data_IF_111192693429
#
_entry.id   IF_111192693429
#
_cell.length_a   1.000
_cell.length_b   1.000
_cell.length_c   1.000
_cell.angle_alpha   90.00
_cell.angle_beta   90.00
_cell.angle_gamma   90.00
#
_symmetry.space_group_name_H-M   'P 1'
#
loop_
_entity.id
_entity.type
_entity.pdbx_description
1 polymer ?
#
# COMPACT_ATOMS: atom_id res chain seq x y z
N UNK A 1 -0.94 20.01 3.52
CA UNK A 1 0.66 20.28 3.26
C UNK A 1 1.46 20.38 4.62
N UNK A 2 2.75 19.70 4.48
CA UNK A 2 3.52 19.96 5.88
C UNK A 2 4.06 19.08 6.70
N UNK A 3 2.34 17.78 6.64
CA UNK A 3 3.00 16.45 7.33
C UNK A 3 4.19 16.25 7.81
N UNK A 4 4.92 15.63 6.48
CA UNK A 4 6.61 15.16 6.26
C UNK A 4 7.50 16.63 7.23
N UNK A 5 7.19 17.74 6.87
CA UNK A 5 8.24 18.56 7.11
C UNK A 5 7.74 18.61 8.83
N UNK A 6 6.80 18.46 9.00
CA UNK A 6 6.90 18.19 10.38
C UNK A 6 7.73 17.36 11.19
N UNK A 7 7.36 16.11 10.58
CA UNK A 7 8.24 15.16 11.13
C UNK A 7 9.40 15.08 11.15
N UNK A 8 10.06 15.22 10.33
CA UNK A 8 11.24 15.70 9.56
C UNK A 8 11.94 17.09 11.07
N UNK A 9 11.23 17.73 10.85
CA UNK A 9 11.52 19.13 12.05
C UNK A 9 11.46 18.16 13.47
N UNK A 10 10.76 17.51 13.88
CA UNK A 10 10.94 16.82 15.31
C UNK A 10 11.51 15.95 15.52
N UNK A 11 12.05 15.37 14.27
CA UNK A 11 13.11 14.35 14.74
C UNK A 11 14.35 15.08 15.08
N UNK A 12 14.51 16.19 14.37
CA UNK A 12 16.40 16.94 14.41
C UNK A 12 16.15 17.61 15.45
N UNK A 13 14.81 18.55 15.87
CA UNK A 13 14.94 19.04 17.49
C UNK A 13 14.90 17.78 18.56
N UNK A 14 14.63 16.70 18.50
CA UNK A 14 14.64 15.70 19.48
C UNK A 14 16.50 15.37 19.42
N UNK A 15 17.32 15.23 18.21
CA UNK A 15 18.36 14.97 18.11
C UNK A 15 18.97 16.18 18.84
N UNK A 16 18.83 16.87 18.46
CA UNK A 16 19.97 18.06 18.22
C UNK A 16 19.47 19.20 20.02
N UNK A 17 18.11 19.77 19.72
CA UNK A 17 17.81 20.06 21.38
C UNK A 17 17.73 19.13 22.41
N UNK A 18 17.18 18.12 22.44
CA UNK A 18 17.02 17.31 23.34
C UNK A 18 18.32 15.75 23.56
N UNK A 19 18.85 15.97 22.96
CA UNK A 19 19.82 15.50 23.14
C UNK A 19 19.72 13.92 22.65
N UNK A 20 18.49 13.41 21.87
CA UNK A 20 17.98 11.93 21.97
C UNK A 20 18.76 11.50 20.79
N UNK A 21 19.48 10.34 21.80
CA UNK A 21 20.21 9.55 20.21
C UNK A 21 19.25 8.79 19.47
N UNK A 22 19.79 8.60 18.23
CA UNK A 22 19.14 7.87 16.82
C UNK A 22 18.17 6.54 17.33
N UNK A 23 18.92 5.49 18.04
CA UNK A 23 18.18 4.63 18.43
C UNK A 23 17.28 4.79 19.39
N UNK A 24 16.76 6.07 19.78
CA UNK A 24 15.85 5.91 20.83
C UNK A 24 14.46 6.96 19.88
N UNK A 25 14.82 6.43 18.50
CA UNK A 25 13.53 7.33 17.86
C UNK A 25 13.40 6.09 16.64
N UNK A 26 11.81 5.93 16.67
CA UNK A 26 10.95 4.81 15.95
C UNK A 26 10.05 6.07 14.84
N UNK A 27 10.44 5.66 13.57
CA UNK A 27 9.51 6.56 12.41
C UNK A 27 8.83 5.87 11.64
N UNK A 28 7.86 5.79 11.54
CA UNK A 28 7.30 4.69 10.38
C UNK A 28 6.69 5.45 9.76
N UNK A 29 6.39 4.82 8.28
CA UNK A 29 6.17 5.27 7.20
C UNK A 29 5.07 4.45 6.38
N UNK A 30 4.07 4.74 5.39
CA UNK A 30 3.41 3.58 4.69
C UNK A 30 4.20 3.12 3.66
N UNK A 31 4.89 3.74 3.06
CA UNK A 31 5.76 3.13 1.83
C UNK A 31 7.55 3.54 1.65
N UNK A 32 7.68 2.44 1.04
CA UNK A 32 9.41 2.45 0.83
C UNK A 32 10.49 3.72 0.48
N UNK A 33 9.31 4.22 -0.77
CA UNK A 33 9.76 5.61 -1.27
C UNK A 33 9.50 6.86 -0.31
N UNK A 34 8.38 6.66 0.87
CA UNK A 34 8.41 7.53 1.72
C UNK A 34 9.67 7.89 2.80
N UNK A 35 10.03 6.49 3.44
CA UNK A 35 10.83 5.58 4.07
C UNK A 35 12.17 6.52 3.66
N UNK A 36 12.36 6.19 2.64
CA UNK A 36 13.76 7.15 1.66
C UNK A 36 13.85 8.57 1.80
N UNK A 37 12.59 8.76 1.60
CA UNK A 37 12.87 10.72 1.76
C UNK A 37 13.18 10.99 2.53
N UNK A 38 12.20 9.88 4.48
CA UNK A 38 12.41 11.08 5.27
C UNK A 38 13.84 10.33 5.66
N UNK A 39 14.84 9.45 5.22
CA UNK A 39 15.88 9.35 5.18
C UNK A 39 16.47 10.49 5.35
N UNK A 40 16.64 10.23 4.10
CA UNK A 40 17.10 11.98 2.76
C UNK A 40 17.07 12.96 3.27
N UNK A 41 15.76 13.44 3.86
CA UNK A 41 15.67 14.50 4.57
C UNK A 41 16.12 14.82 6.32
N UNK A 42 15.77 14.24 6.58
CA UNK A 42 16.89 14.31 8.05
C UNK A 42 18.48 14.00 8.00
N UNK A 43 18.84 13.67 7.20
CA UNK A 43 20.59 13.53 6.86
C UNK A 43 20.72 14.26 6.41
N UNK A 44 20.00 14.97 5.57
CA UNK A 44 20.49 16.56 4.84
C UNK A 44 20.12 17.80 5.87
N UNK A 45 19.54 17.36 6.74
CA UNK A 45 19.23 18.55 7.21
C UNK A 45 19.72 18.35 8.88
N UNK A 46 20.52 17.35 8.90
CA UNK A 46 21.48 17.24 10.35
C UNK A 46 22.77 17.74 9.82
N UNK A 47 23.25 17.44 8.74
CA UNK A 47 24.57 17.42 7.45
C UNK A 47 24.50 18.81 7.59
N UNK A 48 23.47 19.97 7.32
CA UNK A 48 23.36 21.27 7.16
C UNK A 48 23.59 21.95 8.04
N UNK A 49 23.14 21.31 9.19
CA UNK A 49 23.60 21.50 11.09
C UNK A 49 24.85 21.32 11.59
N UNK A 50 25.97 20.86 10.53
CA UNK A 50 27.37 20.66 11.20
C UNK A 50 26.71 19.42 12.50
N UNK A 51 25.93 18.72 12.44
CA UNK A 51 25.73 17.35 12.95
C UNK A 51 25.63 16.19 13.20
N UNK A 52 26.84 15.51 13.51
CA UNK A 52 27.52 14.18 12.55
C UNK A 52 26.61 12.77 13.53
N UNK A 53 25.62 12.28 12.89
CA UNK A 53 24.91 11.04 13.59
C UNK A 53 24.64 9.72 12.39
N UNK A 54 24.64 9.03 13.21
CA UNK A 54 24.32 7.85 12.24
C UNK A 54 22.66 7.46 12.20
N UNK A 55 22.01 7.46 10.94
CA UNK A 55 20.55 7.73 10.79
C UNK A 55 20.40 6.30 10.20
N UNK A 56 21.40 5.75 10.17
CA UNK A 56 20.84 3.83 10.14
C UNK A 56 20.83 3.31 11.79
N UNK A 57 20.33 4.11 12.83
CA UNK A 57 20.50 3.38 14.27
C UNK A 57 19.12 3.72 14.25
N UNK A 58 18.38 4.93 13.66
CA UNK A 58 17.12 5.15 13.97
C UNK A 58 15.92 4.17 13.36
N UNK A 59 15.10 3.75 13.74
CA UNK A 59 13.92 2.88 13.47
C UNK A 59 13.14 3.10 12.66
N UNK A 60 14.25 3.57 11.28
CA UNK A 60 13.29 4.12 10.15
C UNK A 60 12.59 3.21 9.07
N UNK A 61 11.11 3.46 9.30
CA UNK A 61 11.10 2.38 7.81
C UNK A 61 9.80 2.32 7.38
N UNK A 62 8.91 1.23 6.56
CA UNK A 62 7.72 0.82 6.17
C UNK A 62 7.22 0.12 8.08
N UNK A 63 6.01 -0.07 8.07
CA UNK A 63 6.34 -1.13 9.33
C UNK A 63 6.72 -2.34 9.08
N UNK A 64 6.66 -3.20 7.56
CA UNK A 64 6.67 -4.02 7.41
C UNK A 64 8.62 -4.50 7.58
N UNK A 65 9.20 -3.38 7.36
CA UNK A 65 10.34 -3.20 7.31
C UNK A 65 11.09 -3.18 8.85
N UNK A 66 10.06 -2.62 9.82
CA UNK A 66 10.86 -2.70 11.21
C UNK A 66 10.43 -3.71 12.03
N UNK A 67 9.50 -4.30 11.33
CA UNK A 67 8.71 -5.64 12.03
C UNK A 67 9.72 -6.96 11.48
N UNK A 68 10.17 -6.84 10.61
CA UNK A 68 11.15 -7.58 10.06
C UNK A 68 12.49 -7.43 10.75
N UNK A 69 12.92 -6.21 10.91
CA UNK A 69 14.36 -6.53 11.23
C UNK A 69 13.89 -6.54 13.28
N UNK A 70 12.68 -5.74 13.78
CA UNK A 70 12.81 -6.57 15.21
C UNK A 70 12.90 -8.08 15.51
N UNK A 71 12.31 -8.93 14.11
CA UNK A 71 12.39 -10.19 14.11
C UNK A 71 14.12 -10.67 13.56
N UNK A 72 14.12 -10.46 12.88
CA UNK A 72 15.48 -11.03 12.62
C UNK A 72 16.83 -10.51 13.96
N UNK A 73 16.56 -9.53 13.92
CA UNK A 73 17.35 -9.00 15.84
C UNK A 73 16.91 -10.33 17.19
N UNK A 74 15.80 -10.96 16.74
CA UNK A 74 15.41 -11.85 17.95
C UNK A 74 14.82 -13.21 17.50
N UNK A 75 15.52 -13.62 16.36
CA UNK A 75 14.74 -15.00 15.40
C UNK A 75 15.03 -16.04 16.66
N UNK A 76 15.81 -16.21 17.51
CA UNK A 76 15.49 -17.50 18.18
C UNK A 76 14.12 -17.64 18.88
N UNK A 77 13.67 -16.19 19.15
CA UNK A 77 12.00 -16.38 19.87
C UNK A 77 11.11 -16.51 19.10
N UNK A 78 11.72 -16.78 17.54
CA UNK A 78 10.35 -16.94 16.65
C UNK A 78 10.23 -18.07 16.23
N UNK A 79 8.58 -18.57 15.40
CA UNK A 79 8.70 -19.48 14.79
C UNK A 79 9.66 -19.93 13.50
N UNK A 80 10.62 -19.12 13.44
CA UNK A 80 11.03 -18.84 11.88
C UNK A 80 12.46 -19.32 12.19
N UNK A 81 13.30 -19.91 11.20
CA UNK A 81 14.52 -20.62 11.25
C UNK A 81 15.70 -19.48 10.70
N UNK A 82 16.93 -19.40 10.50
CA UNK A 82 17.20 -18.10 9.99
C UNK A 82 17.27 -18.19 8.41
N UNK A 83 17.11 -19.30 7.90
CA UNK A 83 17.20 -19.91 6.46
C UNK A 83 15.56 -19.38 5.90
N UNK A 84 14.66 -18.59 6.64
CA UNK A 84 13.31 -18.31 6.28
C UNK A 84 12.98 -17.82 4.90
N UNK A 85 12.60 -17.74 4.65
CA UNK A 85 11.93 -16.87 2.95
C UNK A 85 10.71 -16.28 3.15
N UNK A 86 11.11 -15.07 2.64
CA UNK A 86 9.96 -14.12 1.87
C UNK A 86 8.98 -14.66 1.52
N UNK A 87 7.62 -14.58 0.93
CA UNK A 87 7.11 -14.27 -0.20
C UNK A 87 6.38 -13.00 -0.56
N UNK A 88 6.43 -12.84 -1.75
CA UNK A 88 5.82 -12.06 -2.75
C UNK A 88 4.18 -12.45 -2.67
N UNK A 89 3.30 -11.42 -3.06
CA UNK A 89 2.01 -11.65 -3.32
C UNK A 89 2.07 -12.84 -4.62
N UNK A 90 2.91 -12.92 -5.81
CA UNK A 90 2.96 -14.39 -6.72
C UNK A 90 3.01 -15.79 -5.81
N UNK A 91 4.25 -15.62 -4.87
CA UNK A 91 4.67 -16.66 -4.33
C UNK A 91 3.93 -16.79 -3.19
N UNK A 92 2.72 -16.20 -2.62
CA UNK A 92 1.79 -16.40 -2.01
C UNK A 92 0.75 -17.48 -2.51
N UNK A 93 0.36 -16.74 -3.53
CA UNK A 93 -1.04 -17.31 -4.49
C UNK A 93 -0.55 -18.86 -5.09
N UNK A 94 1.00 -18.77 -5.33
CA UNK A 94 1.20 -20.38 -5.73
C UNK A 94 1.57 -21.08 -4.57
N UNK A 95 1.78 -20.74 -3.49
CA UNK A 95 2.07 -21.84 -2.43
C UNK A 95 0.17 -22.20 -2.00
N UNK A 96 -0.60 -21.03 -2.15
CA UNK A 96 -1.45 -21.44 -1.92
C UNK A 96 -2.48 -22.56 -2.95
N UNK A 97 -2.23 -22.04 -4.15
CA UNK A 97 -2.56 -22.67 -5.83
C UNK A 97 -2.20 -24.36 -5.68
N UNK A 98 -0.95 -24.58 -5.69
CA UNK A 98 -0.08 -26.03 -5.38
C UNK A 98 -0.28 -26.72 -3.94
N UNK A 99 -1.38 -25.67 -3.00
CA UNK A 99 -1.17 -26.79 -1.92
C UNK A 99 -3.12 -27.17 -1.78
N UNK A 100 -3.61 -26.30 -2.78
CA UNK A 100 -5.13 -25.89 -2.94
C UNK A 100 -6.15 -27.39 -2.46
N UNK A 101 -5.40 -28.55 -2.18
CA UNK A 101 -5.86 -29.92 -2.32
C UNK A 101 -5.89 -29.69 -0.38
N UNK A 102 -5.56 -28.87 0.03
CA UNK A 102 -5.62 -28.90 1.51
C UNK A 102 -6.84 -28.10 2.03
N UNK A 103 -7.11 -26.83 1.50
CA UNK A 103 -8.04 -26.11 1.59
C UNK A 103 -9.62 -27.12 1.28
N UNK A 104 -9.46 -27.26 0.04
CA UNK A 104 -10.70 -28.32 -0.40
C UNK A 104 -11.13 -29.62 0.16
N UNK A 105 -10.63 -29.98 1.90
CA UNK A 105 -10.70 -30.60 2.34
C UNK A 105 -11.41 -30.31 3.43
N UNK A 106 -11.24 -28.79 3.82
CA UNK A 106 -12.23 -27.97 4.95
C UNK A 106 -13.34 -28.47 4.27
N UNK A 107 -14.52 -28.48 5.73
CA UNK A 107 -15.47 -28.98 5.35
C UNK A 107 -16.48 -27.30 5.45
N UNK A 108 -17.67 -27.48 4.55
CA UNK A 108 -18.40 -26.49 4.44
C UNK A 108 -17.51 -24.95 3.03
N UNK A 109 -16.08 -25.42 3.05
CA UNK A 109 -15.75 -24.31 1.92
C UNK A 109 -16.39 -23.60 0.98
N UNK A 110 -17.20 -24.43 0.21
CA UNK A 110 -18.12 -23.66 -0.56
C UNK A 110 -18.82 -22.36 -0.02
N UNK A 111 -18.88 -22.55 1.11
CA UNK A 111 -20.05 -21.28 1.56
C UNK A 111 -19.27 -19.78 1.69
N UNK A 112 -17.85 -20.08 1.33
CA UNK A 112 -16.73 -19.21 1.37
C UNK A 112 -16.29 -18.70 0.12
N UNK A 113 -16.28 -19.45 -0.81
CA UNK A 113 -15.08 -20.10 -1.80
C UNK A 113 -16.35 -19.21 -3.36
N UNK A 114 -15.71 -18.34 -4.31
CA UNK A 114 -16.41 -18.23 -5.00
C UNK A 114 -16.28 -19.22 -5.85
N UNK A 115 -17.38 -18.95 -7.34
CA UNK A 115 -17.06 -19.72 -8.46
C UNK A 115 -15.78 -19.27 -9.32
N UNK A 116 -15.49 -20.72 -9.41
CA UNK A 116 -14.55 -20.67 -10.74
C UNK A 116 -13.11 -21.67 -10.17
N UNK A 117 -11.93 -21.72 -10.87
CA UNK A 117 -10.90 -23.01 -10.53
C UNK A 117 -10.04 -22.64 -9.60
N UNK A 118 -9.23 -23.03 -9.58
CA UNK A 118 -8.35 -23.66 -8.26
C UNK A 118 -7.47 -22.35 -8.24
N UNK A 119 -7.13 -21.31 -9.20
CA UNK A 119 -6.27 -20.49 -9.23
C UNK A 119 -7.12 -18.82 -8.84
N UNK A 120 -8.70 -19.03 -8.95
CA UNK A 120 -9.85 -18.20 -8.04
C UNK A 120 -9.89 -18.39 -6.47
N UNK A 121 -9.36 -19.59 -6.23
CA UNK A 121 -9.82 -20.12 -5.31
C UNK A 121 -8.41 -19.45 -4.32
N UNK A 122 -7.21 -19.68 -5.07
CA UNK A 122 -6.25 -19.46 -4.79
C UNK A 122 -5.72 -17.71 -4.04
N UNK A 123 -6.57 -17.09 -4.83
CA UNK A 123 -6.50 -15.82 -4.87
C UNK A 123 -7.33 -14.76 -4.01
N UNK A 124 -8.88 -15.93 -3.65
CA UNK A 124 -9.67 -15.96 -2.23
C UNK A 124 -9.62 -15.92 -1.25
N UNK A 125 -8.54 -17.16 -0.50
CA UNK A 125 -8.02 -17.45 0.32
C UNK A 125 -6.53 -16.54 0.83
N UNK A 126 -6.12 -15.95 -0.32
CA UNK A 126 -4.75 -15.13 0.39
C UNK A 126 -5.77 -13.89 0.36
N UNK A 127 -6.87 -13.46 0.23
CA UNK A 127 -7.22 -12.12 0.51
C UNK A 127 -8.21 -12.40 2.04
N UNK A 128 -8.87 -14.00 2.03
CA UNK A 128 -9.00 -13.81 3.20
C UNK A 128 -7.84 -13.96 4.47
N UNK A 129 -6.93 -14.83 4.39
CA UNK A 129 -5.31 -14.64 5.53
C UNK A 129 -5.14 -13.41 5.18
N UNK A 130 -4.88 -12.42 4.87
CA UNK A 130 -4.25 -11.26 4.67
C UNK A 130 -4.96 -9.89 5.81
N UNK A 131 -6.48 -9.89 5.28
CA UNK A 131 -7.36 -9.60 6.26
C UNK A 131 -7.46 -10.08 7.96
N UNK A 132 -7.35 -11.00 7.97
CA UNK A 132 -7.36 -12.36 9.35
C UNK A 132 -6.60 -11.83 9.72
N UNK A 133 -5.56 -12.02 9.41
CA UNK A 133 -3.90 -11.22 9.97
C UNK A 133 -3.75 -9.80 10.22
N UNK A 134 -4.02 -9.00 9.20
CA UNK A 134 -4.13 -7.45 9.33
C UNK A 134 -5.12 -6.93 10.51
N UNK A 135 -5.82 -7.68 10.51
CA UNK A 135 -7.42 -7.28 11.84
C UNK A 135 -7.10 -8.01 13.07
N UNK A 136 -6.17 -8.88 13.14
CA UNK A 136 -5.63 -9.71 14.02
C UNK A 136 -7.18 -10.43 14.89
N UNK A 137 -7.72 -11.21 14.47
CA UNK A 137 -8.75 -11.57 14.33
C UNK A 137 -8.51 -12.86 15.33
N UNK A 138 -9.29 -13.58 16.48
CA UNK A 138 -8.80 -14.12 17.13
C UNK A 138 -9.28 -15.89 16.34
N UNK A 139 -8.41 -16.81 15.48
CA UNK A 139 -8.75 -18.04 14.99
C UNK A 139 -9.45 -18.53 15.78
N UNK A 140 -9.04 -18.52 17.22
CA UNK A 140 -9.86 -19.74 18.44
C UNK A 140 -11.30 -19.42 18.47
N UNK A 141 -11.48 -17.97 18.74
CA UNK A 141 -13.06 -17.82 18.80
C UNK A 141 -13.83 -18.04 17.99
N UNK A 142 -13.26 -17.34 16.34
CA UNK A 142 -13.87 -17.73 15.17
C UNK A 142 -13.67 -19.21 14.96
N UNK A 143 -13.44 -20.37 15.68
CA UNK A 143 -13.72 -21.58 15.06
C UNK A 143 -14.80 -22.03 15.78
N UNK A 144 -15.35 -21.40 17.02
CA UNK A 144 -15.95 -21.62 18.21
C UNK A 144 -17.57 -20.51 17.97
N UNK A 145 -17.63 -20.06 16.59
CA UNK A 145 -18.72 -18.85 16.20
C UNK A 145 -20.15 -19.82 15.49
N UNK A 146 -21.07 -19.02 15.77
CA UNK A 146 -22.41 -19.85 15.48
C UNK A 146 -22.53 -20.42 14.02
N UNK A 147 -22.00 -18.79 13.36
CA UNK A 147 -21.72 -18.83 11.72
C UNK A 147 -20.47 -19.75 11.22
N UNK A 148 -21.14 -20.80 10.25
CA UNK A 148 -20.41 -21.80 9.71
C UNK A 148 -19.36 -21.03 8.78
N UNK A 149 -19.31 -20.07 7.90
CA UNK A 149 -18.77 -19.32 6.88
C UNK A 149 -17.72 -19.06 8.37
N UNK A 150 -17.65 -18.08 9.24
CA UNK A 150 -16.51 -17.63 10.64
C UNK A 150 -15.61 -18.65 10.76
N UNK A 151 -16.28 -19.90 11.05
CA UNK A 151 -15.72 -21.68 11.04
C UNK A 151 -15.05 -21.76 10.12
N UNK A 152 -15.49 -21.89 8.88
CA UNK A 152 -14.77 -22.08 7.35
C UNK A 152 -13.44 -21.21 7.42
N UNK A 153 -13.65 -19.91 7.40
CA UNK A 153 -12.56 -18.97 7.60
C UNK A 153 -11.19 -18.96 8.63
N UNK A 154 -12.01 -19.77 9.99
CA UNK A 154 -10.66 -20.05 10.93
C UNK A 154 -9.84 -21.17 10.37
N UNK A 155 -10.45 -22.16 9.72
CA UNK A 155 -9.94 -23.34 9.71
C UNK A 155 -8.76 -23.00 7.80
N UNK A 156 -9.58 -22.12 7.23
CA UNK A 156 -8.49 -21.91 6.07
C UNK A 156 -7.26 -20.57 6.67
N UNK A 157 -7.64 -20.26 7.76
CA UNK A 157 -6.58 -19.28 8.52
C UNK A 157 -5.00 -20.64 8.93
N UNK A 158 -5.99 -21.52 9.85
CA UNK A 158 -5.26 -22.37 10.65
C UNK A 158 -4.28 -23.40 9.16
N UNK A 159 -4.95 -23.81 8.27
CA UNK A 159 -4.25 -24.90 7.20
C UNK A 159 -3.45 -23.85 6.83
N UNK A 160 -3.15 -22.06 6.32
CA UNK A 160 -2.46 -21.17 6.16
C UNK A 160 -1.49 -21.20 7.08
N UNK A 161 -1.72 -20.98 8.11
CA UNK A 161 -0.47 -21.18 8.84
C UNK A 161 0.77 -22.61 9.43
N UNK A 162 -0.09 -23.60 9.06
CA UNK A 162 0.41 -25.10 9.55
C UNK A 162 1.69 -24.85 7.29
N UNK A 163 1.30 -24.14 6.50
CA UNK A 163 1.82 -24.35 5.35
C UNK A 163 3.11 -23.36 5.45
N UNK A 164 2.92 -22.22 6.06
CA UNK A 164 4.03 -21.40 6.34
C UNK A 164 4.96 -22.10 7.18
N UNK A 165 4.57 -22.41 8.42
CA UNK A 165 5.73 -23.00 9.45
C UNK A 165 6.01 -24.50 8.69
N UNK A 166 5.37 -24.90 8.15
CA UNK A 166 6.52 -26.44 7.64
C UNK A 166 7.70 -26.43 6.58
N UNK A 167 6.71 -25.02 5.57
CA UNK A 167 8.15 -24.37 5.04
C UNK A 167 9.08 -23.47 5.32
N UNK A 168 9.47 -23.29 6.61
CA UNK A 168 9.51 -22.07 7.09
C UNK A 168 9.42 -20.65 6.52
N UNK A 169 8.31 -19.95 5.95
CA UNK A 169 8.02 -19.40 5.22
C UNK A 169 7.31 -17.95 5.83
N UNK A 170 7.11 -17.06 5.66
CA UNK A 170 6.57 -15.32 5.97
C UNK A 170 6.17 -14.81 5.22
N UNK A 171 5.15 -14.04 4.93
CA UNK A 171 4.39 -13.61 4.19
C UNK A 171 4.60 -11.98 4.57
N UNK A 172 3.79 -11.00 3.58
CA UNK A 172 4.20 -9.56 4.50
C UNK A 172 3.17 -9.13 5.50
N UNK A 173 1.83 -9.82 5.17
CA UNK A 173 0.58 -9.87 6.49
C UNK A 173 1.25 -10.45 7.68
N UNK A 174 1.78 -11.73 7.26
CA UNK A 174 2.57 -12.36 8.48
C UNK A 174 3.60 -11.94 9.31
N UNK A 175 4.94 -10.69 9.10
CA UNK A 175 5.63 -10.40 9.39
C UNK A 175 4.74 -9.43 10.21
N UNK A 176 3.60 -8.76 10.80
CA UNK A 176 3.45 -7.59 11.67
C UNK A 176 2.31 -8.82 12.79
N UNK A 177 1.95 -10.15 11.82
CA UNK A 177 1.43 -10.67 13.08
C UNK A 177 2.62 -11.49 13.98
N UNK A 178 3.82 -11.99 13.12
CA UNK A 178 5.07 -12.24 13.86
C UNK A 178 5.62 -11.77 15.04
N UNK A 179 5.72 -10.72 14.62
CA UNK A 179 6.14 -9.13 15.26
C UNK A 179 5.65 -9.02 16.43
N UNK A 180 4.14 -8.93 16.08
CA UNK A 180 3.11 -8.37 17.22
C UNK A 180 3.21 -9.97 18.54
N UNK A 181 3.54 -11.21 17.96
CA UNK A 181 3.27 -12.16 18.69
C UNK A 181 4.46 -12.24 19.36
N UNK A 182 5.83 -11.83 18.58
CA UNK A 182 7.00 -11.74 19.31
C UNK A 182 7.25 -11.23 20.89
N UNK A 183 6.61 -10.14 20.28
CA UNK A 183 6.48 -8.77 21.71
C UNK A 183 5.82 -9.19 23.07
N UNK A 184 4.60 -10.15 22.31
CA UNK A 184 3.60 -10.05 23.34
C UNK A 184 4.05 -11.36 24.14
N UNK A 185 4.39 -12.16 23.74
CA UNK A 185 4.80 -13.68 23.92
C UNK A 185 6.73 -13.47 25.13
N UNK A 186 7.58 -12.40 24.82
CA UNK A 186 8.94 -12.19 25.31
C UNK A 186 8.72 -10.64 25.79
N UNK A 187 7.92 -10.92 27.31
CA UNK A 187 8.15 -9.73 27.66
C UNK A 187 9.85 -9.01 28.05
N UNK A 188 10.62 -9.73 27.96
CA UNK A 188 11.95 -9.20 28.55
C UNK A 188 12.29 -8.37 27.19
N UNK A 189 11.90 -9.04 25.63
CA UNK A 189 12.13 -8.56 24.35
C UNK A 189 11.74 -7.03 24.24
N UNK A 190 10.43 -7.17 24.96
CA UNK A 190 9.66 -5.85 24.28
C UNK A 190 10.31 -4.65 25.55
N UNK A 191 10.46 -5.09 26.84
CA UNK A 191 10.98 -4.00 27.87
C UNK A 191 12.22 -3.88 27.56
N UNK A 192 13.14 -4.15 26.85
CA UNK A 192 14.73 -3.74 25.96
C UNK A 192 14.05 -2.76 24.67
N UNK A 193 13.27 -3.07 24.17
CA UNK A 193 12.64 -2.39 23.09
C UNK A 193 12.24 -0.98 23.76
N UNK A 194 11.30 -1.00 24.18
CA UNK A 194 10.79 -0.15 25.43
C UNK A 194 11.90 0.77 26.07
N UNK A 195 12.49 0.28 26.45
CA UNK A 195 13.91 1.47 27.18
C UNK A 195 14.58 2.12 26.02
N UNK A 196 14.86 1.47 25.07
CA UNK A 196 15.63 1.69 23.37
C UNK A 196 14.82 2.71 23.22
N UNK A 197 13.06 2.44 22.67
CA UNK A 197 12.59 3.22 21.59
C UNK A 197 11.92 4.48 22.83
N UNK A 198 12.64 5.24 22.66
CA UNK A 198 11.74 6.36 23.55
C UNK A 198 10.58 7.51 22.66
N UNK A 199 10.65 7.48 21.40
CA UNK A 199 10.15 8.46 20.76
C UNK A 199 9.50 7.58 19.19
N UNK A 200 8.07 7.56 19.22
CA UNK A 200 7.34 7.18 18.18
C UNK A 200 6.79 7.85 17.41
N UNK A 201 6.97 8.18 16.50
CA UNK A 201 6.59 8.91 14.76
C UNK A 201 6.14 7.91 14.12
N UNK A 202 4.76 8.84 13.40
CA UNK A 202 4.33 7.51 12.67
C UNK A 202 3.62 8.88 10.83
N UNK A 203 3.76 8.59 10.10
CA UNK A 203 3.36 9.24 8.76
C UNK A 203 2.24 8.57 8.37
N UNK A 204 1.41 9.84 7.44
CA UNK A 204 0.18 9.16 7.12
C UNK A 204 -0.69 7.60 7.61
N UNK A 205 -1.00 8.14 9.09
CA UNK A 205 -1.34 7.42 9.97
C UNK A 205 -2.75 6.50 10.07
N UNK A 206 -3.39 7.71 9.01
CA UNK A 206 -4.74 7.18 8.24
C UNK A 206 -4.82 5.71 7.16
N UNK A 207 -3.58 5.22 6.93
CA UNK A 207 -3.16 4.32 6.47
C UNK A 207 -3.01 3.14 7.28
N UNK A 208 -3.25 3.20 8.37
CA UNK A 208 -2.66 2.13 9.46
C UNK A 208 -3.48 1.02 9.38
N UNK A 209 -3.11 -0.02 9.37
CA UNK A 209 -4.27 -1.10 9.96
C UNK A 209 -4.02 -1.19 10.94
N UNK A 210 -4.66 -2.59 11.73
CA UNK A 210 -5.27 -2.75 13.39
C UNK A 210 -4.02 -3.25 13.53
N UNK A 211 -3.64 -4.01 13.51
CA UNK A 211 -1.98 -4.54 14.25
C UNK A 211 -0.87 -3.91 14.16
N UNK A 212 -0.82 -2.95 12.85
CA UNK A 212 0.40 -1.87 13.25
C UNK A 212 -0.01 -0.62 14.42
N UNK A 213 -1.45 -0.36 14.81
CA UNK A 213 -1.32 0.50 15.64
C UNK A 213 -1.23 -0.38 17.11
N UNK A 214 -1.96 -1.64 17.39
CA UNK A 214 -1.31 -2.18 18.50
C UNK A 214 0.14 -2.21 18.52
N UNK A 215 1.20 -2.32 17.74
CA UNK A 215 2.57 -2.68 18.02
C UNK A 215 2.98 -0.90 18.29
N UNK A 216 2.46 -0.47 17.68
CA UNK A 216 3.07 1.30 18.17
C UNK A 216 2.45 1.28 19.58
N UNK A 217 1.33 1.17 20.11
CA UNK A 217 0.64 1.10 21.66
C UNK A 217 1.44 0.03 22.84
N UNK A 218 1.72 -1.15 21.66
CA UNK A 218 2.94 -2.40 22.68
C UNK A 218 4.05 -1.59 22.63
N UNK A 219 4.76 -0.86 21.61
CA UNK A 219 5.86 -0.35 21.85
C UNK A 219 5.84 0.87 22.52
N UNK A 220 4.99 1.81 22.66
CA UNK A 220 5.01 2.87 23.44
C UNK A 220 5.10 2.90 25.13
N UNK A 221 4.57 1.73 25.46
CA UNK A 221 4.31 1.48 26.72
C UNK A 221 3.55 2.40 27.46
N UNK A 222 3.70 2.66 28.82
CA UNK A 222 3.15 3.47 29.70
C UNK A 222 3.64 5.11 29.12
N UNK A 223 4.48 5.17 28.57
CA UNK A 223 4.96 6.36 28.25
C UNK A 223 4.48 7.30 27.74
N UNK A 224 3.78 6.55 26.46
CA UNK A 224 2.95 6.78 25.49
C UNK A 224 3.43 8.09 24.80
N UNK A 225 4.47 8.09 24.32
CA UNK A 225 5.39 9.32 23.40
C UNK A 225 5.30 9.23 22.49
N UNK A 226 4.37 9.19 21.55
CA UNK A 226 3.56 8.88 19.94
C UNK A 226 3.26 10.30 19.52
N UNK A 227 3.94 9.98 18.25
CA UNK A 227 3.13 11.61 17.37
C UNK A 227 2.73 11.17 16.19
N UNK A 228 1.48 11.30 15.26
CA UNK A 228 0.80 10.81 14.43
C UNK A 228 0.75 11.96 13.70
N UNK A 229 1.25 11.97 12.39
CA UNK A 229 0.95 12.73 11.16
C UNK A 229 -0.62 12.34 10.35
N UNK A 230 -1.39 12.78 10.21
CA UNK A 230 -2.34 12.40 8.92
C UNK A 230 -2.99 13.21 8.40
N UNK A 231 -3.86 12.65 7.41
CA UNK A 231 -4.77 13.11 6.96
C UNK A 231 -6.37 12.49 6.61
N UNK A 232 -7.18 12.74 7.54
CA UNK A 232 -8.44 11.90 7.56
C UNK A 232 -9.13 11.69 5.88
N UNK A 233 -9.34 13.03 5.49
CA UNK A 233 -9.67 13.07 3.79
C UNK A 233 -8.85 12.20 2.86
N UNK A 234 -7.86 12.00 3.42
CA UNK A 234 -6.70 11.25 2.63
C UNK A 234 -6.44 9.29 2.36
N UNK A 235 -7.45 8.95 3.60
CA UNK A 235 -7.92 7.77 3.94
C UNK A 235 -7.96 6.73 2.69
N UNK A 236 -7.74 6.77 1.74
CA UNK A 236 -7.98 6.29 0.29
C UNK A 236 -7.15 4.45 0.26
N UNK A 237 -6.62 4.23 1.30
CA UNK A 237 -6.32 2.38 1.43
C UNK A 237 -7.33 1.25 1.92
N UNK A 238 -8.20 1.90 2.17
CA UNK A 238 -9.32 0.89 3.11
C UNK A 238 -9.02 -0.76 2.11
N UNK A 239 -8.91 -0.66 0.82
CA UNK A 239 -9.07 -1.89 0.03
C UNK A 239 -7.44 -3.12 0.70
N UNK A 240 -6.44 -2.22 1.29
CA UNK A 240 -5.41 -2.73 1.85
C UNK A 240 -5.41 -2.96 3.45
N UNK A 241 -6.74 -2.80 3.99
CA UNK A 241 -6.92 -2.93 5.51
C UNK A 241 -6.43 -1.75 5.73
N UNK A 242 -6.86 -0.60 5.69
CA UNK A 242 -6.14 0.28 6.33
C UNK A 242 -7.49 1.18 7.09
N UNK A 243 -7.56 1.47 8.37
CA UNK A 243 -8.94 1.94 9.42
C UNK A 243 -8.81 3.39 9.36
N UNK A 244 -9.64 4.30 8.80
CA UNK A 244 -9.58 5.60 9.39
C UNK A 244 -10.13 5.93 10.47
N UNK A 245 -10.95 4.50 10.76
CA UNK A 245 -11.08 4.86 12.82
C UNK A 245 -9.78 4.98 13.28
N UNK A 246 -8.45 4.39 13.31
CA UNK A 246 -7.61 4.44 13.82
C UNK A 246 -6.87 6.30 13.75
N UNK A 247 -6.97 6.97 12.81
CA UNK A 247 -6.94 8.30 12.87
C UNK A 247 -7.62 8.89 13.82
N UNK A 248 -9.10 8.44 13.58
CA UNK A 248 -10.40 9.52 13.99
C UNK A 248 -10.45 9.30 15.59
N UNK A 249 -10.31 8.04 15.93
CA UNK A 249 -10.46 7.63 17.50
C UNK A 249 -8.81 7.80 18.25
N UNK A 250 -7.97 8.10 17.09
CA UNK A 250 -6.16 8.26 18.28
C UNK A 250 -6.79 9.22 19.16
N UNK A 251 -7.22 10.24 19.47
CA UNK A 251 -6.95 11.00 20.82
C UNK A 251 -7.86 10.44 22.21
N UNK A 252 -9.25 9.87 21.46
CA UNK A 252 -9.78 8.55 22.36
C UNK A 252 -9.24 7.79 23.15
N UNK A 253 -7.91 7.17 22.54
CA UNK A 253 -7.13 6.28 23.50
C UNK A 253 -5.99 6.98 24.16
N UNK A 254 -6.05 8.02 24.85
CA UNK A 254 -5.14 9.12 26.05
C UNK A 254 -5.92 9.54 26.74
N UNK A 255 -5.80 9.57 27.81
CA UNK A 255 -6.82 10.33 29.19
C UNK A 255 -7.06 11.89 28.68
N UNK A 256 -7.93 12.50 29.52
CA UNK A 256 -8.41 14.08 28.77
C UNK A 256 -7.26 14.64 29.12
N UNK A 257 -7.31 15.83 28.29
CA UNK A 257 -5.44 16.42 27.78
C UNK A 257 -4.33 15.83 27.62
N UNK A 258 -4.12 14.79 27.53
CA UNK A 258 -2.65 13.98 27.05
C UNK A 258 -2.27 14.21 25.51
N UNK A 259 -3.43 13.96 25.07
CA UNK A 259 -3.72 13.96 23.55
C UNK A 259 -3.53 15.25 22.76
N UNK A 260 -2.74 16.12 22.11
CA UNK A 260 -2.71 17.77 21.92
C UNK A 260 -2.68 17.18 20.26
N UNK A 261 -3.87 17.76 19.65
CA UNK A 261 -4.36 17.81 18.08
C UNK A 261 -3.85 19.09 17.91
N UNK A 262 -2.88 19.40 16.52
CA UNK A 262 -2.56 20.47 16.20
C UNK A 262 -3.12 20.35 14.61
N UNK A 263 -4.00 21.45 13.92
CA UNK A 263 -3.87 21.53 12.83
C UNK A 263 -3.14 21.92 11.78
N UNK A 264 -2.71 21.54 10.91
CA UNK A 264 -1.77 22.13 9.53
C UNK A 264 -2.50 22.51 8.92
N UNK A 265 -3.01 23.82 8.63
CA UNK A 265 -4.55 24.09 7.56
C UNK A 265 -3.86 24.81 7.15
N UNK A 266 -2.24 25.18 6.65
CA UNK A 266 -2.03 26.16 5.54
C UNK A 266 -1.19 25.17 4.42
N UNK A 267 -1.71 25.16 3.10
CA UNK A 267 -1.69 24.41 1.92
C UNK A 267 -0.42 25.28 1.08
N UNK A 268 0.80 24.47 1.19
CA UNK A 268 2.28 25.73 0.49
C UNK A 268 2.04 24.48 -0.61
N UNK A 269 1.30 23.56 -0.99
CA UNK A 269 1.76 22.94 -2.67
C UNK A 269 0.92 23.02 -3.85
N UNK A 270 -0.18 23.80 -3.85
CA UNK A 270 -1.35 23.79 -4.34
C UNK A 270 -1.48 25.03 -4.40
N UNK A 271 -1.80 25.54 -5.70
CA UNK A 271 -2.90 26.80 -6.15
C UNK A 271 -4.01 26.90 -5.22
N UNK A 272 -4.63 28.54 -5.00
CA UNK A 272 -5.14 28.87 -4.46
C UNK A 272 -6.54 28.23 -4.95
N UNK A 273 -6.78 28.20 -6.33
CA UNK A 273 -8.12 27.93 -6.88
C UNK A 273 -8.24 26.39 -6.74
N UNK A 274 -7.51 25.56 -6.61
CA UNK A 274 -7.60 24.09 -6.25
C UNK A 274 -7.91 23.90 -4.89
N UNK A 275 -7.03 24.58 -3.53
CA UNK A 275 -7.68 24.58 -2.61
C UNK A 275 -9.12 24.56 -2.13
N UNK A 276 -9.50 25.63 -2.77
CA UNK A 276 -10.65 25.99 -2.87
C UNK A 276 -12.01 25.33 -3.46
N UNK A 277 -11.62 24.88 -4.56
CA UNK A 277 -12.02 23.59 -4.82
C UNK A 277 -12.04 22.10 -4.30
N UNK A 278 -11.42 22.38 -3.30
CA UNK A 278 -11.02 20.78 -2.55
C UNK A 278 -11.74 21.03 -1.44
N UNK A 279 -11.77 22.29 -0.89
CA UNK A 279 -12.70 22.55 0.57
C UNK A 279 -14.30 22.97 -0.10
N UNK A 280 -14.43 22.95 -1.17
CA UNK A 280 -16.00 22.96 -1.34
C UNK A 280 -16.30 21.78 -1.75
N UNK A 281 -15.72 21.07 -2.20
CA UNK A 281 -15.87 19.63 -3.16
C UNK A 281 -16.46 18.89 -1.41
N UNK A 282 -15.32 18.15 -0.93
CA UNK A 282 -15.42 18.21 1.18
C UNK A 282 -16.37 18.21 1.22
N UNK A 283 -17.06 19.86 1.65
CA UNK A 283 -18.06 20.14 2.38
C UNK A 283 -19.39 19.92 1.45
N UNK A 284 -19.23 19.17 0.06
CA UNK A 284 -20.62 18.89 -0.70
C UNK A 284 -20.81 17.40 -0.10
N UNK A 285 -22.15 17.13 0.65
CA UNK A 285 -22.44 16.05 1.25
C UNK A 285 -24.26 15.39 0.23
N UNK A 286 -24.40 15.96 -1.18
CA UNK A 286 -25.41 15.59 -1.66
C UNK A 286 -24.68 15.13 -2.89
N UNK A 287 -25.83 13.88 -2.96
CA UNK A 287 -25.76 12.74 -4.32
C UNK A 287 -25.04 11.64 -3.47
N UNK A 288 -24.56 11.35 -2.44
CA UNK A 288 -24.54 9.63 -1.63
C UNK A 288 -26.00 9.07 -2.04
N UNK A 289 -25.97 7.74 -2.66
CA UNK A 289 -26.76 7.23 -2.62
C UNK A 289 -26.24 6.47 -0.86
N UNK A 290 -25.36 6.95 -0.32
CA UNK A 290 -25.42 6.47 0.98
C UNK A 290 -25.65 8.07 1.87
N UNK A 291 -26.34 8.04 3.10
CA UNK A 291 -26.85 9.30 3.65
C UNK A 291 -25.51 9.17 4.59
N UNK A 292 -24.29 9.12 4.08
CA UNK A 292 -22.98 9.31 5.45
C UNK A 292 -23.15 10.58 5.75
N UNK A 293 -22.83 10.80 7.06
CA UNK A 293 -23.43 12.04 8.01
C UNK A 293 -21.05 12.80 7.67
N UNK A 294 -20.40 12.69 6.84
CA UNK A 294 -19.72 12.96 6.43
C UNK A 294 -19.14 14.03 8.13
N UNK A 295 -19.78 15.13 7.96
CA UNK A 295 -19.20 16.16 9.08
C UNK A 295 -19.43 15.61 10.77
N UNK A 296 -19.92 14.53 10.94
CA UNK A 296 -19.80 13.80 12.12
C UNK A 296 -18.44 13.15 12.31
N UNK A 297 -17.92 12.50 11.54
CA UNK A 297 -16.96 11.25 11.27
C UNK A 297 -15.40 11.93 10.58
N UNK A 298 -15.62 12.97 10.39
CA UNK A 298 -14.28 14.59 10.04
C UNK A 298 -13.90 15.03 10.80
N UNK A 299 -12.49 15.46 11.24
CA UNK A 299 -11.85 16.49 12.32
C UNK A 299 -12.62 17.85 11.24
N UNK A 300 -13.31 18.83 12.36
CA UNK A 300 -13.95 20.16 11.77
C UNK A 300 -12.09 20.79 11.45
N UNK A 301 -11.72 21.08 9.74
CA UNK A 301 -10.81 21.76 9.14
C UNK A 301 -11.12 22.12 7.68
N UNK A 302 -10.94 23.68 7.47
CA UNK A 302 -10.63 24.38 6.40
C UNK A 302 -9.15 24.46 5.91
N UNK A 303 -8.91 23.88 5.02
CA UNK A 303 -7.21 24.17 4.59
C UNK A 303 -7.14 25.84 3.64
N UNK A 304 -6.53 26.42 4.10
CA UNK A 304 -6.24 27.52 3.61
C UNK A 304 -5.11 27.76 2.73
N UNK A 305 -4.78 28.45 1.44
CA UNK A 305 -3.68 28.27 0.29
C UNK A 305 -2.71 29.16 1.33
N UNK A 306 -1.69 29.15 1.17
CA UNK A 306 -0.16 30.09 1.72
C UNK A 306 -0.26 31.53 0.88
N UNK A 307 -0.49 30.85 -0.49
CA UNK A 307 -0.22 32.68 -1.11
C UNK A 307 -1.51 32.62 -2.10
N UNK A 308 -1.93 33.79 -2.50
CA UNK A 308 -3.20 33.55 -3.82
C UNK A 308 -2.68 33.47 -5.12
N UNK A 309 -3.26 32.63 -5.85
CA UNK A 309 -3.46 32.42 -6.98
C UNK A 309 -2.96 33.63 -8.03
N UNK A 310 -1.44 33.50 -8.31
CA UNK A 310 -1.13 34.63 -9.83
C UNK A 310 -1.84 34.29 -11.25
N UNK A 311 -2.06 33.07 -11.22
CA UNK A 311 -2.50 32.67 -12.51
C UNK A 311 -4.37 33.33 -12.87
N UNK A 312 -4.08 34.16 -13.78
CA UNK A 312 -5.66 34.90 -14.33
C UNK A 312 -6.34 34.19 -14.99
N UNK A 313 -6.60 32.60 -15.02
CA UNK A 313 -7.57 32.00 -15.92
C UNK A 313 -7.43 30.59 -14.85
N UNK A 314 -8.96 30.16 -14.49
CA UNK A 314 -9.19 29.54 -13.41
C UNK A 314 -8.20 27.68 -13.81
N UNK A 315 -7.72 27.30 -12.10
CA UNK A 315 -7.18 26.61 -12.10
C UNK A 315 -7.67 24.81 -12.63
N UNK A 316 -9.08 24.73 -12.08
CA UNK A 316 -9.74 23.56 -12.16
C UNK A 316 -11.05 24.42 -13.25
N UNK A 317 -10.99 23.11 -14.14
CA UNK A 317 -11.75 22.81 -15.22
C UNK A 317 -12.72 22.05 -15.23
N UNK A 318 -13.73 22.00 -15.59
CA UNK A 318 -14.70 20.86 -15.82
C UNK A 318 -14.94 20.37 -17.54
N UNK A 319 -14.35 19.88 -18.20
CA UNK A 319 -14.93 18.89 -19.38
C UNK A 319 -15.61 18.02 -19.27
N UNK A 320 -16.72 18.39 -20.15
CA UNK A 320 -17.69 17.57 -20.54
C UNK A 320 -17.11 16.30 -21.28
N UNK A 321 -17.32 14.78 -21.14
CA UNK A 321 -16.86 13.57 -21.38
C UNK A 321 -17.96 13.53 -23.20
N UNK A 322 -16.45 13.22 -23.79
CA UNK A 322 -17.79 12.34 -25.06
C UNK A 322 -18.05 11.15 -25.07
N UNK A 323 -19.16 10.70 -25.39
CA UNK A 323 -19.60 9.51 -25.80
C UNK A 323 -18.96 8.80 -26.23
N UNK A 324 -18.05 8.85 -27.61
CA UNK A 324 -17.08 8.22 -28.64
C UNK A 324 -15.91 7.93 -27.65
N UNK A 325 -14.78 7.36 -27.77
CA UNK A 325 -14.03 7.20 -27.03
C UNK A 325 -12.86 7.36 -27.97
N UNK A 326 -13.12 7.23 -29.23
CA UNK A 326 -12.12 8.84 -29.85
C UNK A 326 -12.33 9.92 -29.98
N UNK A 327 -13.21 10.45 -30.06
CA UNK A 327 -13.33 11.83 -29.56
C UNK A 327 -12.73 12.45 -28.17
N UNK A 328 -13.23 11.51 -27.32
CA UNK A 328 -12.97 11.83 -25.97
C UNK A 328 -11.10 11.72 -26.18
N UNK A 329 -10.25 10.84 -26.53
CA UNK A 329 -8.94 10.89 -26.58
C UNK A 329 -8.63 11.84 -27.39
N UNK A 330 -9.07 12.02 -28.55
CA UNK A 330 -8.91 13.42 -29.48
C UNK A 330 -9.51 15.13 -28.91
N UNK A 331 -10.05 15.19 -27.77
CA UNK A 331 -9.91 16.34 -26.91
C UNK A 331 -9.09 16.21 -26.11
N UNK A 332 -8.65 15.43 -25.07
CA UNK A 332 -7.11 15.18 -24.16
C UNK A 332 -6.11 15.79 -24.91
N UNK A 333 -5.88 15.28 -26.34
CA UNK A 333 -4.55 15.80 -27.41
C UNK A 333 -5.01 17.12 -27.45
N UNK A 334 -6.33 17.38 -28.31
CA UNK A 334 -6.03 18.97 -28.34
C UNK A 334 -6.09 19.93 -27.19
N UNK A 335 -6.45 19.42 -26.16
CA UNK A 335 -6.45 20.43 -24.34
C UNK A 335 -4.49 20.14 -24.27
N UNK A 336 -4.08 19.27 -24.52
CA UNK A 336 -2.46 19.19 -24.26
C UNK A 336 -1.58 20.12 -25.19
N UNK A 337 -2.10 20.50 -26.55
CA UNK A 337 -1.08 21.09 -27.33
C UNK A 337 -1.87 22.08 -27.52
N UNK A 338 -3.01 22.85 -26.98
CA UNK A 338 -3.44 23.54 -26.38
C UNK A 338 -2.34 24.58 -25.14
N UNK A 339 -2.18 23.84 -23.97
CA UNK A 339 -1.04 24.17 -22.96
C UNK A 339 0.00 24.05 -23.43
N UNK A 340 0.38 23.21 -24.29
CA UNK A 340 1.77 23.59 -25.32
C UNK A 340 2.11 25.08 -25.75
N UNK A 341 1.12 24.72 -26.55
CA UNK A 341 1.20 25.79 -27.88
C UNK A 341 0.77 27.49 -26.42
N UNK A 342 0.22 27.28 -25.51
CA UNK A 342 0.37 28.86 -24.76
C UNK A 342 1.31 28.77 -23.79
N UNK A 343 2.23 27.73 -23.74
CA UNK A 343 3.83 27.74 -22.79
C UNK A 343 3.49 27.71 -21.53
N UNK A 344 2.20 26.75 -21.22
CA UNK A 344 1.87 26.46 -19.63
C UNK A 344 2.08 25.26 -19.78
N UNK A 345 2.59 24.33 -20.69
CA UNK A 345 3.25 23.31 -20.61
C UNK A 345 4.31 23.27 -21.54
N UNK A 346 5.66 22.74 -20.65
CA UNK A 346 7.05 22.85 -21.19
C UNK A 346 7.60 21.51 -20.85
N UNK A 347 7.42 20.97 -20.37
CA UNK A 347 7.27 19.42 -20.23
C UNK A 347 6.11 18.47 -20.24
N UNK A 348 6.23 17.30 -21.12
CA UNK A 348 5.16 16.55 -20.59
C UNK A 348 5.12 15.49 -19.19
N UNK A 349 6.32 15.67 -18.22
CA UNK A 349 6.22 15.48 -17.14
C UNK A 349 5.52 16.42 -16.08
N UNK A 350 5.40 17.02 -16.34
CA UNK A 350 4.08 17.99 -16.11
C UNK A 350 2.98 17.22 -15.55
N UNK A 351 2.53 16.62 -16.51
CA UNK A 351 1.53 15.79 -16.65
C UNK A 351 1.10 14.56 -16.05
N UNK A 352 -0.34 14.64 -15.58
CA UNK A 352 -0.45 13.28 -14.60
C UNK A 352 -2.06 12.76 -15.03
N UNK A 353 -2.38 11.76 -15.26
CA UNK A 353 -3.55 11.51 -15.27
C UNK A 353 -3.67 10.07 -14.23
N UNK A 354 -5.04 10.19 -13.39
CA UNK A 354 -5.90 9.83 -12.25
C UNK A 354 -6.36 8.90 -12.45
N UNK A 355 -6.74 7.90 -12.29
CA UNK A 355 -7.82 6.39 -12.33
C UNK A 355 -7.59 5.98 -11.18
N UNK A 356 -8.68 5.44 -11.17
CA UNK A 356 -9.32 4.08 -9.96
C UNK A 356 -8.06 3.04 -10.66
N UNK A 357 -8.22 2.67 -12.01
CA UNK A 357 -7.57 1.58 -11.94
C UNK A 357 -6.89 2.00 -13.39
N UNK A 358 -5.41 1.52 -13.61
CA UNK A 358 -5.13 1.67 -14.96
C UNK A 358 -5.01 0.12 -15.69
N UNK A 359 -5.23 -0.34 -15.45
CA UNK A 359 -5.37 -1.86 -16.05
C UNK A 359 -7.15 -1.53 -17.01
N UNK A 360 -7.89 -0.91 -16.60
CA UNK A 360 -9.28 -0.62 -17.40
C UNK A 360 -8.60 -0.55 -19.06
N UNK A 361 -9.53 -0.83 -19.40
CA UNK A 361 -8.97 -0.76 -20.79
C UNK A 361 -9.60 0.47 -21.75
N UNK A 362 -10.00 1.24 -21.18
CA UNK A 362 -10.29 2.85 -21.66
C UNK A 362 -8.91 3.67 -21.11
N UNK A 363 -8.42 3.17 -20.10
CA UNK A 363 -6.81 3.76 -19.64
C UNK A 363 -5.41 3.43 -20.67
N UNK A 364 -5.84 1.91 -20.85
CA UNK A 364 -4.52 1.41 -21.90
C UNK A 364 -4.98 2.22 -23.16
N UNK A 365 -6.09 2.33 -23.71
CA UNK A 365 -6.66 3.07 -25.05
C UNK A 365 -5.99 4.18 -24.97
N UNK A 366 -6.13 5.17 -24.19
CA UNK A 366 -5.46 6.69 -23.94
C UNK A 366 -3.87 6.60 -24.00
N UNK A 367 -3.92 5.42 -23.43
CA UNK A 367 -1.84 5.59 -23.15
C UNK A 367 -1.86 5.36 -24.81
N UNK A 368 -2.03 4.16 -25.08
CA UNK A 368 -1.73 3.72 -26.65
C UNK A 368 -1.95 4.89 -27.80
N UNK A 369 -2.93 5.48 -27.52
CA UNK A 369 -3.03 6.79 -28.41
C UNK A 369 -2.27 7.74 -28.13
N UNK A 370 -1.99 8.23 -27.14
CA UNK A 370 -0.98 9.70 -26.61
C UNK A 370 0.85 9.00 -26.81
N UNK A 371 0.50 7.50 -26.88
CA UNK A 371 1.99 7.01 -27.75
C UNK A 371 2.30 6.70 -28.69
N UNK A 372 1.36 7.15 -29.76
CA UNK A 372 1.03 7.48 -31.11
C UNK A 372 1.02 8.43 -31.64
N UNK A 373 0.87 9.41 -30.70
CA UNK A 373 1.13 10.56 -31.24
C UNK A 373 2.25 11.54 -30.49
N UNK A 374 3.19 10.64 -29.99
CA UNK A 374 4.58 10.58 -29.67
C UNK A 374 4.71 11.58 -28.10
N UNK A 375 3.65 11.18 -27.69
CA UNK A 375 3.82 11.51 -26.37
C UNK A 375 3.51 10.28 -25.53
N UNK A 376 5.27 10.01 -24.65
CA UNK A 376 5.31 8.63 -24.37
C UNK A 376 4.69 8.90 -22.93
N UNK A 377 4.15 7.43 -22.51
CA UNK A 377 3.46 7.51 -21.17
C UNK A 377 4.37 6.25 -20.40
N UNK A 378 4.23 7.06 -19.16
CA UNK A 378 4.69 5.84 -17.93
C UNK A 378 3.89 5.70 -16.98
N UNK A 379 3.27 4.50 -16.92
CA UNK A 379 2.49 3.65 -15.88
C UNK A 379 3.21 2.22 -15.12
N UNK A 380 3.78 2.67 -14.06
CA UNK A 380 4.33 1.92 -13.05
C UNK A 380 3.51 0.32 -12.97
N UNK A 381 2.64 0.53 -13.13
CA UNK A 381 1.14 -0.76 -12.39
C UNK A 381 0.60 -1.46 -13.92
N UNK A 382 0.98 -0.66 -15.10
CA UNK A 382 0.69 -1.40 -16.11
C UNK A 382 1.29 -2.25 -16.79
N UNK A 383 0.36 -3.48 -17.07
CA UNK A 383 0.81 -5.21 -17.38
C UNK A 383 1.35 -4.57 -19.06
N UNK A 384 1.73 -3.59 -19.46
CA UNK A 384 2.71 -2.82 -20.96
C UNK A 384 3.75 -3.55 -20.94
N UNK A 385 4.37 -3.68 -20.08
CA UNK A 385 5.84 -4.30 -19.73
C UNK A 385 6.00 -5.57 -21.14
N UNK A 386 4.60 -6.46 -20.58
CA UNK A 386 4.75 -7.77 -21.27
C UNK A 386 3.75 -7.84 -22.57
N UNK A 387 3.33 -6.56 -22.94
CA UNK A 387 2.75 -6.43 -24.31
C UNK A 387 3.94 -6.51 -25.27
N UNK A 388 4.93 -5.45 -25.24
CA UNK A 388 6.25 -5.09 -25.54
C UNK A 388 6.39 -6.25 -26.71
N UNK A 389 6.67 -6.24 -28.10
CA UNK A 389 7.26 -7.44 -28.72
C UNK A 389 8.22 -7.96 -28.32
N UNK A 390 9.65 -7.08 -28.08
CA UNK A 390 10.50 -7.78 -27.35
C UNK A 390 10.56 -8.68 -26.41
N UNK A 391 9.73 -8.23 -25.53
CA UNK A 391 9.25 -8.78 -24.45
C UNK A 391 8.77 -10.51 -24.65
N UNK A 392 7.77 -10.49 -25.42
CA UNK A 392 6.85 -11.34 -26.34
C UNK A 392 8.06 -12.34 -26.88
N UNK A 393 8.77 -11.52 -27.80
CA UNK A 393 9.71 -12.74 -28.90
C UNK A 393 10.88 -13.01 -27.83
N UNK A 394 11.44 -12.39 -26.31
CA UNK A 394 11.94 -12.86 -25.35
C UNK A 394 11.66 -14.14 -24.58
N UNK A 395 10.30 -14.01 -24.30
CA UNK A 395 9.74 -15.06 -23.91
C UNK A 395 9.71 -16.41 -24.44
N UNK A 396 8.70 -15.98 -25.91
CA UNK A 396 8.94 -16.89 -26.76
C UNK A 396 10.25 -17.79 -27.34
N UNK A 397 11.32 -17.14 -27.24
CA UNK A 397 12.47 -17.91 -27.31
C UNK A 397 13.08 -18.82 -26.00
N UNK A 398 12.86 -18.24 -25.05
CA UNK A 398 12.73 -19.45 -23.39
C UNK A 398 11.51 -20.34 -23.61
N UNK A 399 10.77 -20.21 -23.90
CA UNK A 399 9.29 -21.48 -24.42
C UNK A 399 10.12 -22.26 -25.04
N UNK A 400 10.19 -22.05 -26.58
CA UNK A 400 10.94 -22.56 -27.31
C UNK A 400 12.25 -23.72 -26.74
N UNK A 401 12.74 -23.41 -25.81
CA UNK A 401 14.10 -23.80 -24.76
C UNK A 401 13.25 -25.24 -24.25
N UNK A 402 12.01 -25.44 -24.00
CA UNK A 402 11.28 -26.80 -23.31
C UNK A 402 10.00 -26.91 -24.11
N UNK A 403 10.31 -27.89 -25.16
CA UNK A 403 9.49 -28.72 -25.64
C UNK A 403 8.39 -29.44 -25.15
N UNK A 404 8.35 -30.21 -23.92
CA UNK A 404 7.12 -30.51 -23.24
C UNK A 404 6.19 -28.97 -23.00
N UNK A 405 6.69 -28.16 -22.84
CA UNK A 405 6.22 -27.12 -22.08
C UNK A 405 5.30 -26.49 -23.10
N UNK A 406 5.84 -26.41 -24.42
CA UNK A 406 4.98 -25.57 -26.23
C UNK A 406 4.26 -27.09 -25.97
N UNK A 407 4.53 -28.15 -26.37
CA UNK A 407 4.13 -29.02 -26.31
C UNK A 407 2.12 -29.08 -25.13
N UNK A 408 2.50 -29.05 -23.86
CA UNK A 408 1.98 -29.21 -22.73
C UNK A 408 0.82 -27.61 -22.74
N UNK A 409 0.93 -26.34 -23.85
CA UNK A 409 0.60 -25.66 -24.25
C UNK A 409 -0.49 -25.83 -25.59
N UNK A 410 -0.22 -26.80 -26.26
CA UNK A 410 -0.68 -27.14 -27.50
C UNK A 410 -1.98 -28.39 -27.74
N UNK A 411 -1.52 -28.99 -26.42
CA UNK A 411 -2.55 -29.93 -26.06
C UNK A 411 -3.33 -29.67 -25.26
N UNK A 412 -3.63 -28.91 -24.30
CA UNK A 412 -4.17 -27.89 -23.50
C UNK A 412 -4.20 -28.67 -22.20
N UNK A 413 -2.94 -28.90 -21.96
CA UNK A 413 -2.59 -29.69 -20.62
C UNK A 413 -2.40 -28.87 -19.37
N UNK A 414 -2.50 -27.60 -19.54
CA UNK A 414 -2.40 -26.77 -18.75
C UNK A 414 -3.83 -25.95 -18.74
N UNK A 415 -4.32 -26.52 -17.77
CA UNK A 415 -6.15 -25.94 -17.68
C UNK A 415 -6.33 -24.66 -16.45
N UNK A 416 -5.31 -24.38 -15.43
CA UNK A 416 -4.81 -23.62 -14.88
C UNK A 416 -4.54 -22.14 -15.25
N UNK A 417 -4.46 -22.43 -16.83
CA UNK A 417 -4.05 -20.92 -17.42
C UNK A 417 -5.79 -20.47 -18.05
N UNK A 418 -5.72 -19.57 -17.51
CA UNK A 418 -6.36 -18.48 -17.94
C UNK A 418 -6.73 -18.40 -19.69
N UNK A 419 -7.97 -18.09 -20.30
CA UNK A 419 -7.62 -18.00 -21.70
C UNK A 419 -6.68 -17.19 -22.23
N UNK A 420 -7.05 -15.31 -21.49
CA UNK A 420 -6.23 -14.72 -21.79
C UNK A 420 -4.67 -15.08 -21.52
N UNK A 421 -4.01 -15.44 -20.46
CA UNK A 421 -2.85 -16.30 -20.44
C UNK A 421 -2.31 -17.00 -21.76
N UNK A 422 -3.30 -18.00 -22.08
CA UNK A 422 -3.07 -19.37 -23.08
C UNK A 422 -3.09 -18.54 -24.49
N UNK A 423 -3.67 -17.30 -24.74
CA UNK A 423 -3.88 -16.43 -25.94
C UNK A 423 -2.37 -16.17 -26.00
N UNK A 424 -1.73 -15.40 -25.05
CA UNK A 424 -0.74 -14.29 -24.70
C UNK A 424 0.37 -15.35 -24.66
N UNK A 425 0.70 -16.69 -24.14
CA UNK A 425 1.93 -17.45 -24.72
C UNK A 425 2.22 -18.15 -25.55
N UNK A 426 0.60 -18.17 -26.42
CA UNK A 426 0.77 -19.00 -27.96
C UNK A 426 1.48 -17.52 -28.99
N UNK A 427 1.00 -16.73 -28.50
CA UNK A 427 1.10 -15.22 -29.04
C UNK A 427 2.89 -15.12 -29.20
N UNK A 428 3.65 -15.13 -28.06
CA UNK A 428 5.08 -15.58 -27.79
C UNK A 428 5.61 -16.17 -28.82
N UNK A 429 5.14 -17.39 -28.84
CA UNK A 429 5.65 -18.51 -29.69
C UNK A 429 5.90 -18.47 -30.79
N UNK A 430 4.06 -17.82 -31.47
CA UNK A 430 4.56 -17.79 -32.88
C UNK A 430 5.79 -16.52 -32.99
N UNK A 431 5.59 -15.38 -32.33
CA UNK A 431 6.65 -14.29 -33.10
C UNK A 431 8.16 -15.00 -32.27
N UNK A 432 8.23 -16.11 -31.65
CA UNK A 432 9.78 -16.38 -31.74
C UNK A 432 9.76 -17.73 -33.35
N UNK A 433 8.76 -17.84 -33.27
CA UNK A 433 8.76 -18.98 -34.20
C UNK A 433 8.99 -18.07 -35.71
N UNK A 434 8.92 -17.02 -36.05
CA UNK A 434 8.78 -16.34 -36.84
C UNK A 434 10.31 -15.54 -37.50
N UNK A 435 11.39 -15.96 -36.50
CA UNK A 435 12.61 -15.56 -36.67
C UNK A 435 13.19 -16.75 -37.34
#
# INVERSE_FOLDING_TARGET
TGKTFTLVQRAIYLIQECGVAPEQIFIATFTEKAAKELITRITNELAARSISVNVNEVYIGTFHSICLRIIKENIEFTRLKKNYRLLDSFDQQYLVFRSIYKFKNIENIETVMPNGGSWIWANAICSYVNNLAEERVDVKAMSEDPDISIVVLSNIMTVYQSLLEDENLIDFSTIQTECYRLLTENPDILDRLRENIKYIMVDEYQDTNFIQEQIIFLLAGKRQNICVVGDDDQGLYRFRGATIRNILEFPSKFAEGECKIIPLTVNYRSDSDIVNFYNEWMATTSGSKFKFEWGKFRYPKKIEPHEKSSIQSPCVVKLASADDEDEWHERILSFINKLKDSGKLTDYNQLAFLFNSVKHQRVISLATFLEANGINVYSPRSDMFFKRDEIKLSLGCLMLMFPKYVKGLEDGSYQFLQPEQYFYYRDCILMANGL
#
